data_IF_039796128800
#
_entry.id   IF_039796128800
#
_cell.length_a   1.000
_cell.length_b   1.000
_cell.length_c   1.000
_cell.angle_alpha   90.00
_cell.angle_beta   90.00
_cell.angle_gamma   90.00
#
_symmetry.space_group_name_H-M   'P 1'
#
loop_
_entity.id
_entity.type
_entity.pdbx_description
1 polymer ?
#
# COMPACT_ATOMS: atom_id res chain seq x y z
N UNK A 1 40.39 5.19 10.67
CA UNK A 1 39.11 5.79 10.80
C UNK A 1 38.27 5.51 10.67
N UNK A 2 37.87 5.07 9.56
CA UNK A 2 37.07 4.46 8.39
C UNK A 2 36.29 3.21 9.35
N UNK A 3 37.23 2.26 9.83
CA UNK A 3 36.79 1.03 10.51
C UNK A 3 36.46 1.43 11.56
N UNK A 4 36.92 1.85 12.40
CA UNK A 4 36.47 1.14 13.80
C UNK A 4 34.97 1.66 14.10
N UNK A 5 34.38 2.91 13.19
CA UNK A 5 33.04 3.76 13.22
C UNK A 5 32.51 3.12 12.84
N UNK A 6 32.26 1.71 11.30
CA UNK A 6 31.94 0.79 11.28
C UNK A 6 31.28 -0.75 11.82
N UNK A 7 32.42 -1.02 13.36
CA UNK A 7 32.34 -1.43 13.96
C UNK A 7 31.58 -1.42 15.05
N UNK A 8 31.30 -0.12 15.22
CA UNK A 8 31.03 0.28 16.27
C UNK A 8 29.31 0.76 16.02
N UNK A 9 29.01 0.86 14.65
CA UNK A 9 27.55 1.40 14.44
C UNK A 9 26.83 -0.38 14.19
N UNK A 10 27.69 -1.42 13.96
CA UNK A 10 27.21 -2.83 14.00
C UNK A 10 27.06 -3.06 15.03
N UNK A 11 27.60 -2.72 15.91
CA UNK A 11 27.32 -3.49 17.48
C UNK A 11 26.14 -2.97 17.72
N UNK A 12 26.12 -1.48 17.73
CA UNK A 12 25.09 -0.89 18.45
C UNK A 12 23.37 -1.14 18.04
N UNK A 13 23.88 -1.57 16.41
CA UNK A 13 22.71 -2.21 15.35
C UNK A 13 21.68 -3.28 16.10
N UNK A 14 22.91 -3.93 16.01
CA UNK A 14 22.53 -5.39 17.01
C UNK A 14 22.35 -5.17 18.44
N UNK A 15 22.65 -4.28 19.44
CA UNK A 15 22.47 -4.15 20.59
C UNK A 15 20.99 -3.55 20.59
N UNK A 16 20.70 -2.69 19.64
CA UNK A 16 19.01 -2.15 19.62
C UNK A 16 18.36 -3.46 19.47
N UNK A 17 18.97 -3.99 18.38
CA UNK A 17 17.66 -5.23 18.04
C UNK A 17 17.63 -6.55 19.28
N UNK A 18 18.47 -6.68 19.75
CA UNK A 18 18.66 -7.61 20.99
C UNK A 18 17.77 -7.46 22.42
N UNK A 19 17.64 -5.89 21.96
CA UNK A 19 16.92 -4.98 23.03
C UNK A 19 15.00 -5.09 22.55
N UNK A 20 15.13 -5.23 21.55
CA UNK A 20 13.07 -5.93 21.27
C UNK A 20 12.42 -6.56 22.40
N UNK A 21 11.70 -6.08 22.95
CA UNK A 21 10.64 -7.08 23.95
C UNK A 21 9.63 -7.44 23.18
N UNK A 22 9.32 -8.89 22.83
CA UNK A 22 7.99 -9.48 22.21
C UNK A 22 6.56 -8.72 22.92
N UNK A 23 6.62 -8.80 24.05
CA UNK A 23 5.34 -8.59 24.85
C UNK A 23 4.60 -6.66 24.56
N UNK A 24 6.06 -6.02 24.32
CA UNK A 24 5.72 -4.92 23.53
C UNK A 24 5.15 -4.80 22.58
N UNK A 25 5.64 -5.56 21.53
CA UNK A 25 5.38 -5.67 20.31
C UNK A 25 3.77 -6.16 20.25
N UNK A 26 3.90 -6.99 20.81
CA UNK A 26 2.38 -7.51 20.51
C UNK A 26 1.20 -6.37 21.31
N UNK A 27 1.60 -5.81 22.56
CA UNK A 27 1.02 -5.32 23.18
C UNK A 27 0.70 -3.78 22.52
N UNK A 28 0.90 -3.00 21.55
CA UNK A 28 1.21 -2.25 20.82
C UNK A 28 0.07 -2.56 19.78
N UNK A 29 0.44 -3.99 19.08
CA UNK A 29 -0.35 -4.34 18.22
C UNK A 29 -1.60 -4.78 18.53
N UNK A 30 -1.89 -5.08 19.53
CA UNK A 30 -3.37 -5.12 20.02
C UNK A 30 -4.04 -4.10 20.75
N UNK A 31 -3.47 -3.04 21.06
CA UNK A 31 -3.46 -1.47 21.23
C UNK A 31 -4.13 -0.40 19.96
N UNK A 32 -3.39 -1.00 19.06
CA UNK A 32 -4.03 -1.23 17.79
C UNK A 32 -5.02 -0.89 17.00
N UNK A 33 -5.29 -2.58 17.21
CA UNK A 33 -6.29 -2.96 16.39
C UNK A 33 -7.50 -3.16 17.39
N UNK A 34 -7.33 -2.55 18.91
CA UNK A 34 -8.34 -2.66 19.77
C UNK A 34 -9.25 -0.82 19.11
N UNK A 35 -8.46 -0.13 18.68
CA UNK A 35 -9.16 1.37 18.16
C UNK A 35 -9.65 0.88 16.70
N UNK A 36 -10.98 0.74 16.06
CA UNK A 36 -11.54 0.65 15.12
C UNK A 36 -10.83 1.70 14.16
N UNK A 37 -10.45 1.53 12.77
CA UNK A 37 -10.20 2.83 11.70
C UNK A 37 -10.84 2.29 10.48
N UNK A 38 -11.94 1.57 10.57
CA UNK A 38 -12.74 1.67 9.26
C UNK A 38 -12.65 2.71 8.08
N UNK A 39 -12.03 2.26 6.87
CA UNK A 39 -12.52 3.20 5.53
C UNK A 39 -12.57 2.38 4.62
N UNK A 40 -13.69 2.80 3.83
CA UNK A 40 -14.93 4.04 4.20
C UNK A 40 -15.73 3.66 5.65
N UNK A 41 -16.00 4.53 6.44
CA UNK A 41 -17.01 4.76 7.01
C UNK A 41 -16.77 4.39 9.14
N UNK A 42 -15.55 4.77 8.83
CA UNK A 42 -15.07 5.42 10.44
C UNK A 42 -14.35 6.01 10.16
N UNK A 43 -13.70 6.27 10.93
CA UNK A 43 -12.27 7.74 11.27
C UNK A 43 -11.09 6.77 12.02
N UNK A 44 -10.06 7.58 11.79
CA UNK A 44 -8.92 7.27 12.44
C UNK A 44 -8.38 8.19 13.97
N UNK A 45 -9.57 8.98 14.00
CA UNK A 45 -9.35 9.47 15.15
C UNK A 45 -8.61 8.24 16.95
N UNK A 46 -9.55 7.56 17.06
CA UNK A 46 -9.40 6.98 18.14
C UNK A 46 -7.70 6.20 18.02
N UNK A 47 -7.58 5.70 16.68
CA UNK A 47 -6.10 4.94 16.26
C UNK A 47 -5.02 5.79 16.50
N UNK A 48 -5.53 7.28 15.78
CA UNK A 48 -4.39 8.64 16.11
C UNK A 48 -4.21 8.57 17.19
N UNK A 49 -5.26 8.72 18.38
CA UNK A 49 -4.55 9.34 20.14
C UNK A 49 -4.08 8.21 20.19
N UNK A 50 -4.17 6.75 19.91
CA UNK A 50 -3.26 5.85 20.41
C UNK A 50 -2.20 5.62 20.15
N UNK A 51 -1.76 6.07 18.86
CA UNK A 51 -0.62 6.08 18.32
C UNK A 51 -0.02 7.06 19.21
N UNK A 52 -0.19 8.28 19.20
CA UNK A 52 0.02 9.09 19.93
C UNK A 52 0.96 9.03 21.33
N UNK A 53 -0.35 8.73 22.08
CA UNK A 53 -0.05 8.26 23.15
C UNK A 53 1.04 7.07 23.62
N UNK A 54 1.17 5.96 22.39
CA UNK A 54 3.12 5.44 22.68
C UNK A 54 3.58 6.62 22.08
N UNK A 55 4.01 6.98 20.99
CA UNK A 55 4.89 7.97 20.62
C UNK A 55 5.61 8.83 21.70
N UNK A 56 4.25 9.39 22.66
CA UNK A 56 4.78 10.18 23.58
C UNK A 56 5.63 9.51 24.64
N UNK A 57 5.43 8.59 24.97
CA UNK A 57 5.90 7.96 25.79
C UNK A 57 7.14 7.09 25.13
N UNK A 58 7.28 6.93 23.79
CA UNK A 58 9.16 6.85 23.37
C UNK A 58 9.61 8.41 22.73
N UNK A 59 8.96 9.50 23.31
CA UNK A 59 9.92 11.02 23.61
C UNK A 59 9.69 11.87 22.27
N UNK A 60 8.89 11.34 21.26
CA UNK A 60 9.01 11.94 19.96
C UNK A 60 8.12 13.27 19.68
N UNK A 61 8.93 13.93 19.11
CA UNK A 61 8.19 15.60 18.60
C UNK A 61 7.33 15.06 17.33
N UNK A 62 6.18 15.00 18.12
CA UNK A 62 4.24 14.83 17.28
C UNK A 62 3.96 16.16 16.71
N UNK A 63 3.40 15.95 15.39
CA UNK A 63 2.58 16.83 14.55
C UNK A 63 1.57 15.74 14.08
N UNK A 64 0.67 16.35 14.31
CA UNK A 64 -1.04 15.78 13.93
C UNK A 64 -1.25 16.44 12.59
N UNK A 65 -1.28 16.04 11.60
CA UNK A 65 -1.63 16.78 10.09
C UNK A 65 -2.92 16.03 10.00
N UNK A 66 -4.09 17.36 9.18
CA UNK A 66 -4.85 16.57 9.01
C UNK A 66 -5.66 17.41 7.75
N UNK A 67 -6.06 16.89 6.55
CA UNK A 67 -6.92 17.79 5.37
C UNK A 67 -8.29 17.44 5.63
N UNK A 68 -8.70 16.67 6.23
CA UNK A 68 -10.43 16.35 6.34
C UNK A 68 -10.93 16.06 8.12
N UNK A 69 -12.13 16.73 8.61
CA UNK A 69 -12.11 15.85 9.64
C UNK A 69 -12.39 14.53 10.15
N UNK A 70 -11.83 13.73 11.05
CA UNK A 70 -11.89 12.44 10.99
C UNK A 70 -10.66 11.95 10.13
N UNK A 71 -10.15 12.44 9.62
CA UNK A 71 -8.60 11.79 8.48
C UNK A 71 -7.39 12.34 9.38
N UNK A 72 -6.88 11.73 10.73
CA UNK A 72 -5.11 12.54 11.47
C UNK A 72 -4.45 11.75 10.55
N UNK A 73 -3.66 11.96 10.15
CA UNK A 73 -2.17 11.38 10.18
C UNK A 73 -0.85 11.99 10.82
N UNK A 74 -0.25 11.22 11.81
CA UNK A 74 0.54 11.08 12.59
C UNK A 74 1.76 11.11 12.40
N UNK A 75 2.35 12.61 12.08
CA UNK A 75 3.63 12.87 12.26
C UNK A 75 4.84 12.63 13.07
N UNK A 76 5.52 11.88 13.12
CA UNK A 76 6.60 12.01 14.78
C UNK A 76 8.07 11.92 14.27
N UNK A 77 8.74 12.37 15.11
CA UNK A 77 10.12 12.70 14.70
C UNK A 77 11.04 11.97 15.99
N UNK A 78 12.06 11.68 15.56
CA UNK A 78 12.66 10.89 16.98
C UNK A 78 14.10 10.64 16.01
N UNK A 79 14.89 11.40 17.02
CA UNK A 79 16.29 11.87 17.27
C UNK A 79 16.70 13.47 17.23
N UNK A 80 17.82 13.30 16.07
CA UNK A 80 18.57 15.10 16.31
C UNK A 80 17.82 16.24 15.42
N UNK A 81 17.11 15.82 14.67
CA UNK A 81 16.32 16.89 13.66
C UNK A 81 17.14 17.19 12.46
N UNK A 82 18.66 16.48 12.18
CA UNK A 82 19.50 16.45 10.98
C UNK A 82 19.41 15.59 10.50
N UNK A 83 20.07 15.53 8.96
CA UNK A 83 20.52 14.56 8.47
C UNK A 83 21.26 13.35 8.88
N UNK A 84 22.11 12.31 8.59
CA UNK A 84 20.80 11.56 7.47
C UNK A 84 19.52 11.29 8.04
N UNK A 85 18.39 11.60 7.04
CA UNK A 85 16.84 11.12 7.57
C UNK A 85 15.86 10.48 6.52
N UNK A 86 15.19 9.48 7.62
CA UNK A 86 14.94 8.60 7.11
C UNK A 86 13.04 8.39 7.59
N UNK A 87 12.28 8.02 6.25
CA UNK A 87 11.20 7.56 6.66
C UNK A 87 10.67 6.34 7.10
N UNK A 88 10.23 6.40 8.08
CA UNK A 88 9.07 4.99 7.80
C UNK A 88 7.43 5.19 7.58
N UNK A 89 7.11 4.61 6.46
CA UNK A 89 5.54 5.28 6.80
C UNK A 89 4.71 3.68 6.96
N UNK A 90 3.78 3.91 7.44
CA UNK A 90 2.71 2.68 7.78
C UNK A 90 0.97 3.55 7.59
N UNK A 91 -0.21 3.07 7.10
CA UNK A 91 -1.24 3.48 7.35
C UNK A 91 -2.23 3.26 8.64
N UNK A 92 -3.25 4.31 9.00
CA UNK A 92 -3.54 3.95 10.26
C UNK A 92 -5.11 3.17 9.73
N UNK A 93 -5.75 3.46 8.81
CA UNK A 93 -6.70 3.21 7.87
C UNK A 93 -6.98 1.34 8.58
N UNK A 94 -8.11 0.75 8.07
CA UNK A 94 -8.14 -0.74 7.66
C UNK A 94 -9.56 -0.40 6.70
N UNK A 95 -9.36 -1.22 5.90
CA UNK A 95 -11.18 -1.55 5.11
C UNK A 95 -11.62 -2.28 6.23
N UNK A 96 -13.41 -2.14 5.96
CA UNK A 96 -14.06 -2.85 7.11
C UNK A 96 -14.38 -4.37 7.23
N UNK A 97 -14.51 -4.20 8.36
CA UNK A 97 -14.45 -5.92 8.93
C UNK A 97 -15.14 -6.84 8.33
N UNK A 98 -16.22 -6.50 7.99
CA UNK A 98 -17.60 -7.00 7.07
C UNK A 98 -18.70 -7.69 8.15
N UNK A 99 -18.90 -8.70 8.08
CA UNK A 99 -19.55 -9.53 9.37
C UNK A 99 -19.32 -9.94 10.24
N UNK A 100 -18.71 -9.23 11.77
CA UNK A 100 -18.60 -10.03 12.61
C UNK A 100 -18.73 -11.50 12.70
N UNK A 101 -19.61 -12.07 12.44
CA UNK A 101 -20.54 -13.75 12.88
C UNK A 101 -19.09 -14.32 11.55
N UNK A 102 -18.58 -14.09 10.89
CA UNK A 102 -17.44 -14.49 9.71
C UNK A 102 -15.84 -14.65 10.57
N UNK A 103 -15.94 -13.88 11.34
CA UNK A 103 -14.68 -13.94 12.65
C UNK A 103 -14.69 -14.79 13.42
N UNK A 104 -13.78 -15.56 13.85
CA UNK A 104 -13.28 -16.86 15.46
C UNK A 104 -13.09 -16.11 16.64
N UNK A 105 -12.92 -14.72 16.25
CA UNK A 105 -12.64 -13.48 17.25
C UNK A 105 -13.23 -12.55 16.90
N UNK A 106 -13.99 -11.34 17.86
CA UNK A 106 -14.01 -10.63 17.26
C UNK A 106 -13.20 -9.25 16.94
N UNK A 107 -13.26 -8.78 15.31
CA UNK A 107 -12.24 -8.21 14.79
C UNK A 107 -11.48 -7.08 15.48
N UNK A 108 -11.82 -6.56 16.23
CA UNK A 108 -10.98 -5.74 17.32
C UNK A 108 -10.36 -5.92 18.67
N UNK A 109 -10.82 -7.53 18.55
CA UNK A 109 -10.28 -8.00 20.30
C UNK A 109 -8.70 -8.10 20.00
N UNK A 110 -8.07 -8.49 19.33
CA UNK A 110 -6.41 -8.41 19.20
C UNK A 110 -6.02 -10.23 19.61
N UNK A 111 -6.80 -11.01 19.14
CA UNK A 111 -7.17 -12.07 19.93
C UNK A 111 -5.47 -13.08 19.34
N UNK A 112 -4.88 -13.30 20.30
CA UNK A 112 -3.67 -14.82 19.86
C UNK A 112 -4.63 -16.08 19.69
N UNK A 113 -3.66 -16.61 18.52
CA UNK A 113 -4.71 -18.06 18.56
C UNK A 113 -3.35 -18.61 17.46
N UNK A 114 -2.79 -20.19 17.94
CA UNK A 114 -1.92 -20.53 17.47
C UNK A 114 -0.65 -19.74 16.97
N UNK A 115 -0.03 -18.72 18.16
CA UNK A 115 0.90 -17.92 17.81
C UNK A 115 0.64 -16.72 16.63
N UNK A 116 -0.25 -16.56 16.94
CA UNK A 116 -0.78 -15.24 15.44
C UNK A 116 -1.90 -14.41 15.85
N UNK A 117 -1.82 -13.27 15.84
CA UNK A 117 -2.07 -11.71 16.09
C UNK A 117 -3.85 -11.93 15.04
N UNK A 118 -5.06 -12.31 15.40
CA UNK A 118 -6.35 -11.98 14.72
C UNK A 118 -6.83 -11.18 14.65
N UNK A 119 -7.20 -9.86 14.33
CA UNK A 119 -7.72 -8.76 13.99
C UNK A 119 -7.85 -7.93 12.67
N UNK A 120 -8.83 -7.16 12.54
CA UNK A 120 -8.67 -6.10 11.43
C UNK A 120 -7.79 -5.42 11.38
N UNK A 121 -7.00 -5.14 10.87
CA UNK A 121 -5.77 -4.56 10.45
C UNK A 121 -4.21 -4.68 11.06
N UNK A 122 -4.52 -6.21 11.26
CA UNK A 122 -3.39 -7.13 11.67
C UNK A 122 -2.31 -7.28 11.30
N UNK A 123 -2.69 -7.61 9.97
CA UNK A 123 -1.83 -7.42 8.44
C UNK A 123 -1.31 -6.07 7.81
N UNK A 124 -2.54 -5.97 7.57
CA UNK A 124 -2.66 -4.61 7.05
C UNK A 124 -3.12 -3.43 7.59
N UNK A 125 -2.49 -2.27 8.27
CA UNK A 125 -0.90 -2.86 8.41
C UNK A 125 -0.69 -2.17 9.87
N UNK A 126 -1.20 -2.22 11.30
CA UNK A 126 -0.97 -1.99 12.48
C UNK A 126 -0.17 -3.07 13.14
N UNK A 127 -0.09 -4.36 13.09
CA UNK A 127 0.95 -4.69 12.92
C UNK A 127 2.51 -4.61 12.68
N UNK A 128 2.29 -3.99 11.24
CA UNK A 128 4.06 -3.29 10.85
C UNK A 128 3.87 -1.97 11.98
N UNK A 129 3.16 -1.01 12.06
CA UNK A 129 3.13 -0.38 12.77
C UNK A 129 3.68 -0.44 13.98
N UNK A 130 3.16 -1.61 15.05
CA UNK A 130 3.31 -2.11 16.22
C UNK A 130 5.06 -2.73 15.94
N UNK A 131 5.45 -3.04 15.24
CA UNK A 131 7.33 -3.25 14.66
C UNK A 131 8.11 -2.13 15.13
N UNK A 132 7.58 -1.03 13.58
CA UNK A 132 8.09 -0.01 13.80
C UNK A 132 8.01 1.04 15.07
N UNK A 133 7.12 0.90 16.28
CA UNK A 133 7.17 1.57 17.44
C UNK A 133 8.10 0.43 18.04
N UNK A 134 8.30 -0.42 18.21
CA UNK A 134 8.42 -1.40 18.92
C UNK A 134 9.94 -1.42 18.73
N UNK A 135 10.53 -1.16 17.85
CA UNK A 135 12.08 -0.86 17.53
C UNK A 135 12.45 0.56 17.82
N UNK A 136 11.93 1.48 18.05
CA UNK A 136 12.44 2.60 18.53
C UNK A 136 12.25 2.93 19.88
N UNK A 137 11.35 1.89 20.58
CA UNK A 137 11.04 1.41 21.85
C UNK A 137 12.37 0.74 22.46
N UNK A 138 13.01 -0.01 21.52
CA UNK A 138 14.45 -1.48 21.38
C UNK A 138 15.87 -0.24 21.73
N UNK A 139 15.65 1.00 20.52
CA UNK A 139 16.23 1.49 20.51
C UNK A 139 17.06 2.39 21.50
N UNK A 140 15.98 2.63 22.45
CA UNK A 140 16.25 3.92 23.65
C UNK A 140 16.16 2.96 24.65
N UNK A 141 15.83 1.33 24.74
CA UNK A 141 16.10 0.63 25.76
C UNK A 141 17.71 0.35 25.89
N UNK A 142 17.96 0.16 24.49
CA UNK A 142 19.65 0.03 24.17
C UNK A 142 20.45 0.95 25.10
N UNK A 143 19.65 2.15 25.44
CA UNK A 143 20.36 3.44 25.73
C UNK A 143 21.08 4.13 24.41
N UNK A 144 20.41 4.09 23.43
CA UNK A 144 21.21 4.41 22.14
C UNK A 144 20.29 5.80 21.40
N UNK A 145 21.24 6.54 21.21
CA UNK A 145 20.39 7.90 20.72
C UNK A 145 20.62 8.07 19.47
N UNK A 146 19.88 8.49 18.34
CA UNK A 146 19.81 8.25 16.75
C UNK A 146 20.83 9.58 16.40
N UNK A 147 21.74 9.59 15.61
CA UNK A 147 22.44 10.53 15.08
C UNK A 147 21.85 11.77 14.16
N UNK A 148 21.34 11.03 12.80
CA UNK A 148 20.47 10.91 12.58
C UNK A 148 18.36 11.24 12.95
N UNK A 149 18.19 11.51 11.70
CA UNK A 149 16.61 11.71 11.98
C UNK A 149 15.34 10.45 11.53
N UNK A 150 14.74 9.62 12.38
CA UNK A 150 13.43 8.81 11.57
C UNK A 150 12.53 9.97 11.62
N UNK A 151 11.96 9.81 10.87
CA UNK A 151 10.28 10.35 10.22
C UNK A 151 9.20 9.22 10.53
N UNK A 152 8.37 8.96 11.30
CA UNK A 152 7.54 7.96 11.44
C UNK A 152 6.35 8.26 10.60
N UNK A 153 5.59 8.38 9.49
CA UNK A 153 4.68 9.15 8.78
C UNK A 153 3.33 7.54 8.92
N UNK A 154 2.53 7.86 10.11
CA UNK A 154 1.71 7.16 10.28
C UNK A 154 0.15 7.85 9.44
N UNK A 155 -0.35 7.04 8.38
CA UNK A 155 -0.87 8.16 7.58
C UNK A 155 -2.70 7.71 7.60
N UNK A 156 -3.37 8.30 7.58
CA UNK A 156 -4.68 8.21 7.26
C UNK A 156 -4.89 7.59 5.61
N UNK A 157 -6.36 6.96 5.38
CA UNK A 157 -7.11 6.88 4.03
C UNK A 157 -6.26 6.44 3.09
N UNK A 158 -5.24 5.37 3.14
CA UNK A 158 -4.19 4.65 2.42
C UNK A 158 -4.79 3.45 1.67
N UNK A 159 -6.43 2.86 1.91
CA UNK A 159 -6.93 2.20 1.46
C UNK A 159 -8.17 2.91 0.56
N UNK A 160 -8.01 4.16 0.56
CA UNK A 160 -8.50 4.60 -0.65
C UNK A 160 -7.75 5.95 -1.61
N UNK A 161 -6.66 5.26 -1.60
CA UNK A 161 -5.54 6.18 -2.30
C UNK A 161 -4.83 7.13 -1.82
N UNK A 162 -5.02 6.97 -0.57
CA UNK A 162 -3.99 8.41 0.07
C UNK A 162 -4.50 9.67 0.08
N UNK A 163 -5.47 10.10 -0.65
CA UNK A 163 -6.12 11.16 -0.70
C UNK A 163 -5.79 12.18 0.46
N UNK A 164 -5.83 12.07 1.65
CA UNK A 164 -6.63 12.39 2.96
C UNK A 164 -5.00 12.35 3.36
N UNK A 165 -4.41 10.98 3.38
CA UNK A 165 -2.65 10.86 4.16
C UNK A 165 -1.59 11.22 3.39
N UNK A 166 -1.11 10.52 2.57
CA UNK A 166 0.41 10.99 2.24
C UNK A 166 0.63 12.27 1.37
N UNK A 167 -0.31 11.83 0.40
CA UNK A 167 -0.58 12.93 -0.38
C UNK A 167 -0.55 14.36 0.37
N UNK A 168 -0.74 14.73 1.66
CA UNK A 168 -1.33 16.03 1.97
C UNK A 168 0.28 16.54 2.73
N UNK A 169 0.56 14.88 3.40
CA UNK A 169 2.03 15.26 3.79
C UNK A 169 3.15 15.61 2.68
N UNK A 170 3.03 15.04 1.36
CA UNK A 170 3.74 15.90 0.40
C UNK A 170 3.28 17.69 -0.03
N UNK A 171 2.12 17.51 -0.08
CA UNK A 171 1.81 18.94 0.00
C UNK A 171 2.26 19.81 1.18
N UNK A 172 2.41 19.10 2.51
CA UNK A 172 2.74 20.40 3.09
C UNK A 172 4.19 20.14 3.14
N UNK A 173 5.06 19.74 2.52
CA UNK A 173 6.45 19.59 2.05
C UNK A 173 7.10 18.55 3.60
N UNK A 174 6.38 17.87 3.91
CA UNK A 174 6.87 16.80 4.84
C UNK A 174 7.26 15.69 4.11
N UNK A 175 8.02 15.24 2.93
CA UNK A 175 8.53 14.21 2.62
C UNK A 175 9.34 14.62 1.81
N UNK A 176 10.96 14.68 2.66
CA UNK A 176 11.95 15.45 2.56
C UNK A 176 13.23 14.81 3.34
N UNK A 177 13.09 13.36 2.88
CA UNK A 177 14.28 12.43 3.90
C UNK A 177 15.15 11.94 2.69
N UNK A 178 15.81 11.04 3.32
CA UNK A 178 17.36 11.09 2.26
C UNK A 178 16.56 9.26 1.94
N UNK A 179 16.16 8.76 2.39
CA UNK A 179 15.64 7.23 2.23
C UNK A 179 14.02 7.15 2.81
N UNK A 180 13.17 5.95 2.28
CA UNK A 180 11.82 5.90 3.17
C UNK A 180 11.75 4.20 2.94
N UNK A 181 11.26 3.72 3.83
CA UNK A 181 10.67 2.39 4.03
C UNK A 181 8.70 2.44 4.27
N UNK A 182 8.46 1.77 3.25
CA UNK A 182 6.75 1.90 3.58
C UNK A 182 6.78 0.27 4.31
N UNK A 183 5.92 -0.09 5.17
CA UNK A 183 5.65 -1.13 6.09
C UNK A 183 5.08 -1.96 5.75
N UNK A 184 4.18 -2.17 4.52
CA UNK A 184 3.14 -3.16 4.39
C UNK A 184 3.45 -4.92 4.17
N UNK A 185 2.65 -5.71 4.21
CA UNK A 185 3.13 -6.83 4.49
C UNK A 185 3.60 -7.60 2.65
N UNK A 186 4.62 -7.46 2.85
CA UNK A 186 5.90 -8.05 2.11
C UNK A 186 6.26 -9.34 2.21
N UNK A 187 5.21 -10.20 3.54
CA UNK A 187 6.23 -11.52 4.06
C UNK A 187 8.04 -11.62 4.36
N UNK A 188 8.29 -10.06 4.78
CA UNK A 188 9.59 -9.83 5.54
C UNK A 188 10.75 -9.51 4.08
N UNK A 189 9.64 -9.99 2.41
CA UNK A 189 10.57 -9.60 1.17
C UNK A 189 10.92 -8.25 1.18
N UNK A 190 11.65 -7.87 0.16
CA UNK A 190 11.75 -6.52 -0.30
C UNK A 190 11.04 -6.11 -1.81
N UNK A 191 9.98 -5.04 -2.00
CA UNK A 191 9.26 -4.74 -2.56
C UNK A 191 10.84 -3.62 -3.39
N UNK A 192 10.93 -3.54 -4.25
CA UNK A 192 11.49 -2.64 -4.90
C UNK A 192 10.72 -1.64 -6.12
N UNK A 193 9.37 -2.29 -6.52
CA UNK A 193 8.90 -1.93 -7.42
C UNK A 193 6.84 -2.33 -7.48
N UNK A 194 5.96 -1.32 -7.52
CA UNK A 194 4.60 -1.47 -7.74
C UNK A 194 4.36 -0.98 -8.46
N UNK A 195 2.95 -1.95 -8.90
CA UNK A 195 1.57 -1.15 -9.77
C UNK A 195 0.79 -0.25 -9.62
N UNK A 196 0.60 0.24 -10.57
CA UNK A 196 -0.14 1.58 -10.60
C UNK A 196 -1.91 0.55 -11.15
N UNK A 197 -2.44 1.95 -10.81
CA UNK A 197 -4.05 1.44 -11.27
C UNK A 197 -4.59 2.50 -12.40
N UNK A 198 -5.63 2.14 -13.57
CA UNK A 198 -6.19 3.34 -13.95
C UNK A 198 -7.70 2.13 -14.49
N UNK A 199 -8.69 3.01 -13.66
CA UNK A 199 -10.02 2.42 -13.72
C UNK A 199 -10.62 3.55 -15.04
N UNK A 200 -10.54 2.96 -15.65
CA UNK A 200 -11.73 2.86 -17.28
C UNK A 200 -13.05 2.18 -16.81
N UNK A 201 -13.99 3.67 -17.87
CA UNK A 201 -14.94 3.36 -18.02
C UNK A 201 -15.30 3.49 -19.47
N UNK A 202 -15.80 2.16 -19.45
CA UNK A 202 -16.16 2.17 -21.37
C UNK A 202 -17.54 1.99 -21.66
N UNK A 203 -18.42 2.71 -21.95
CA UNK A 203 -19.69 2.93 -22.22
C UNK A 203 -20.12 2.79 -23.88
N UNK A 204 -21.16 1.95 -24.03
CA UNK A 204 -21.44 1.65 -25.43
C UNK A 204 -23.00 1.86 -25.87
N UNK A 205 -22.74 3.02 -26.63
CA UNK A 205 -24.64 3.17 -27.10
C UNK A 205 -25.04 2.29 -28.14
N UNK A 206 -26.38 2.41 -28.33
CA UNK A 206 -27.27 1.18 -29.33
C UNK A 206 -28.11 2.57 -29.30
N UNK A 207 -29.11 1.42 -29.93
CA UNK A 207 -30.56 1.97 -30.33
C UNK A 207 -31.64 1.10 -29.72
N UNK A 208 -32.43 1.70 -28.88
CA UNK A 208 -34.00 1.42 -28.45
C UNK A 208 -34.74 1.06 -29.77
N UNK A 209 -35.22 -0.77 -29.30
CA UNK A 209 -36.23 -0.91 -30.17
C UNK A 209 -37.36 -2.45 -29.39
N UNK A 210 -38.76 -2.34 -30.15
CA UNK A 210 -39.09 -3.43 -30.24
C UNK A 210 -38.67 -4.93 -29.45
N UNK A 211 -38.54 -5.58 -28.59
CA UNK A 211 -37.58 -6.71 -28.32
C UNK A 211 -37.97 -8.00 -29.18
N UNK A 212 -39.04 -7.61 -30.40
CA UNK A 212 -39.38 -8.65 -31.09
C UNK A 212 -39.13 -8.28 -32.47
N UNK A 213 -38.52 -7.12 -32.16
CA UNK A 213 -38.10 -6.37 -34.06
C UNK A 213 -36.87 -6.00 -33.71
N UNK A 214 -36.01 -6.57 -32.84
CA UNK A 214 -34.45 -6.30 -32.47
C UNK A 214 -33.27 -5.34 -33.97
N UNK A 215 -33.46 -6.37 -34.78
CA UNK A 215 -33.26 -5.50 -36.71
C UNK A 215 -33.27 -4.12 -36.53
N UNK A 216 -34.42 -3.67 -35.90
CA UNK A 216 -34.76 -2.04 -35.65
C UNK A 216 -34.07 -1.48 -34.93
N UNK A 217 -33.04 -1.93 -33.77
CA UNK A 217 -32.20 -1.54 -32.68
C UNK A 217 -30.86 -1.39 -33.11
N UNK A 218 -30.00 -0.70 -31.94
CA UNK A 218 -28.58 -1.33 -32.23
C UNK A 218 -28.40 -2.24 -30.67
N UNK A 219 -28.15 -3.30 -30.57
CA UNK A 219 -27.98 -3.44 -29.09
C UNK A 219 -26.61 -3.42 -28.44
N UNK A 220 -26.72 -2.34 -27.40
CA UNK A 220 -25.50 -2.06 -26.91
C UNK A 220 -24.82 -3.33 -25.61
N UNK A 221 -25.32 -3.73 -25.57
CA UNK A 221 -24.79 -5.00 -24.42
C UNK A 221 -24.22 -5.84 -25.16
N UNK A 222 -24.52 -6.17 -26.86
CA UNK A 222 -23.94 -7.13 -27.62
C UNK A 222 -22.84 -6.41 -28.49
N UNK A 223 -22.65 -4.97 -28.26
CA UNK A 223 -21.64 -4.16 -28.84
C UNK A 223 -20.61 -4.22 -27.59
N UNK A 224 -20.38 -4.14 -26.37
CA UNK A 224 -19.85 -4.02 -25.07
C UNK A 224 -19.59 -5.91 -25.16
N UNK A 225 -20.00 -6.52 -25.24
CA UNK A 225 -19.54 -7.89 -25.33
C UNK A 225 -18.63 -8.27 -26.19
N UNK A 226 -18.34 -7.68 -27.43
CA UNK A 226 -17.57 -7.76 -28.74
C UNK A 226 -16.18 -6.65 -28.25
N UNK A 227 -16.29 -5.68 -27.63
CA UNK A 227 -15.24 -4.95 -27.03
C UNK A 227 -15.01 -5.63 -25.76
N UNK A 228 -15.29 -6.47 -24.50
CA UNK A 228 -14.87 -6.88 -23.79
C UNK A 228 -13.96 -8.78 -24.16
N UNK A 229 -14.62 -8.98 -25.03
CA UNK A 229 -13.88 -10.31 -25.61
C UNK A 229 -12.48 -10.08 -26.22
N UNK A 230 -11.84 -9.01 -26.48
CA UNK A 230 -11.13 -8.42 -27.26
C UNK A 230 -9.98 -7.85 -26.17
N UNK A 231 -10.57 -7.40 -25.42
CA UNK A 231 -9.69 -6.51 -24.09
C UNK A 231 -8.51 -6.59 -24.05
N UNK A 232 -7.74 -8.22 -23.83
CA UNK A 232 -7.10 -8.83 -23.51
C UNK A 232 -5.79 -8.29 -25.01
N UNK A 233 -6.02 -8.28 -26.05
CA UNK A 233 -5.70 -7.69 -27.03
C UNK A 233 -5.06 -6.04 -27.26
N UNK A 234 -6.09 -5.13 -26.34
CA UNK A 234 -5.12 -3.75 -25.57
C UNK A 234 -4.32 -4.12 -24.35
N UNK A 235 -3.47 -5.01 -23.96
CA UNK A 235 -2.35 -4.92 -23.41
C UNK A 235 -1.37 -4.68 -24.05
N UNK A 236 -0.07 -3.77 -23.71
CA UNK A 236 1.01 -4.34 -24.09
C UNK A 236 1.61 -5.01 -23.72
N UNK A 237 2.82 -6.16 -25.05
CA UNK A 237 3.62 -6.95 -25.01
C UNK A 237 4.88 -6.11 -24.34
N UNK A 238 4.58 -6.06 -22.55
CA UNK A 238 5.52 -5.67 -21.91
C UNK A 238 5.45 -6.43 -20.71
N UNK A 239 6.54 -6.83 -19.94
CA UNK A 239 6.63 -7.71 -18.78
C UNK A 239 8.15 -6.95 -18.18
N UNK A 240 7.37 -6.91 -16.85
CA UNK A 240 8.14 -6.05 -16.00
C UNK A 240 9.09 -7.08 -15.10
N UNK A 241 10.32 -7.09 -14.74
CA UNK A 241 11.33 -7.96 -13.92
C UNK A 241 10.84 -8.47 -12.98
N UNK A 242 9.84 -7.38 -12.07
CA UNK A 242 10.00 -7.34 -10.69
C UNK A 242 7.86 -7.49 -10.43
N UNK A 243 7.21 -7.17 -11.49
CA UNK A 243 5.59 -6.83 -11.22
C UNK A 243 4.97 -7.14 -12.31
N UNK A 244 5.66 -8.28 -12.96
CA UNK A 244 5.46 -8.79 -14.32
C UNK A 244 4.51 -8.26 -15.31
N UNK A 245 3.48 -8.50 -16.26
CA UNK A 245 2.80 -8.17 -17.04
C UNK A 245 1.51 -7.14 -16.74
N UNK A 246 1.55 -6.38 -17.42
CA UNK A 246 0.20 -5.20 -16.76
C UNK A 246 -1.25 -6.32 -17.46
N UNK A 247 -2.40 -6.00 -16.18
CA UNK A 247 -3.55 -6.68 -16.64
C UNK A 247 -4.65 -6.08 -16.70
N UNK A 248 -5.92 -6.80 -17.05
CA UNK A 248 -7.32 -6.10 -17.50
C UNK A 248 -8.61 -7.00 -16.63
N UNK A 249 -8.79 -6.50 -15.83
CA UNK A 249 -10.18 -7.23 -15.04
C UNK A 249 -11.42 -6.31 -15.35
N UNK A 250 -12.24 -7.07 -16.01
CA UNK A 250 -13.77 -6.31 -16.05
C UNK A 250 -14.40 -6.15 -14.55
N UNK A 251 -14.47 -5.36 -13.57
CA UNK A 251 -14.80 -5.01 -12.72
C UNK A 251 -16.88 -4.77 -12.31
N UNK A 252 -17.00 -3.79 -13.34
CA UNK A 252 -18.42 -3.98 -13.18
C UNK A 252 -19.17 -3.83 -14.67
N UNK A 253 -20.46 -4.19 -14.63
CA UNK A 253 -21.47 -4.12 -15.61
C UNK A 253 -22.60 -3.67 -15.51
N UNK A 254 -23.04 -3.28 -15.95
CA UNK A 254 -24.96 -2.52 -15.86
C UNK A 254 -25.36 -1.99 -17.54
N UNK A 255 -26.45 -2.99 -17.90
CA UNK A 255 -26.97 -2.43 -19.41
C UNK A 255 -28.37 -2.74 -19.54
N UNK A 256 -29.37 -2.21 -20.05
CA UNK A 256 -30.72 -2.78 -20.45
C UNK A 256 -31.53 -2.32 -18.94
N UNK A 257 -32.61 -1.99 -19.83
CA UNK A 257 -34.05 -1.41 -19.22
C UNK A 257 -35.07 -2.50 -18.74
N UNK A 258 -35.54 -3.32 -19.86
CA UNK A 258 -36.51 -4.23 -19.84
C UNK A 258 -36.29 -5.25 -20.99
N UNK A 259 -36.73 -6.78 -20.35
CA UNK A 259 -36.34 -7.93 -21.23
C UNK A 259 -36.99 -7.45 -22.72
N UNK A 260 -37.85 -6.63 -22.56
CA UNK A 260 -39.04 -6.33 -23.91
C UNK A 260 -38.40 -5.50 -25.15
N UNK A 261 -37.34 -4.73 -24.66
CA UNK A 261 -36.70 -4.06 -25.10
C UNK A 261 -35.19 -3.90 -25.48
N UNK A 262 -34.86 -3.64 -26.75
CA UNK A 262 -33.09 -3.59 -27.46
C UNK A 262 -32.61 -2.46 -26.16
N UNK A 263 -31.74 -3.11 -25.44
CA UNK A 263 -30.35 -2.17 -24.80
C UNK A 263 -29.79 -0.98 -25.93
N UNK A 264 -30.29 0.20 -25.18
CA UNK A 264 -29.63 1.28 -25.81
C UNK A 264 -28.26 1.67 -24.64
N UNK A 265 -28.21 1.47 -24.17
CA UNK A 265 -26.87 1.64 -23.32
C UNK A 265 -26.32 0.45 -22.63
N UNK A 266 -24.87 0.42 -22.61
CA UNK A 266 -24.44 -0.57 -21.57
C UNK A 266 -22.62 -0.07 -20.97
N UNK A 267 -22.83 0.05 -19.91
CA UNK A 267 -21.74 0.75 -19.10
C UNK A 267 -20.76 -0.53 -18.73
N UNK A 268 -19.06 -0.56 -18.32
CA UNK A 268 -18.67 -1.31 -17.84
C UNK A 268 -17.19 -0.18 -17.43
N UNK A 269 -16.86 -0.60 -16.08
CA UNK A 269 -16.04 -0.04 -15.04
C UNK A 269 -14.49 -1.22 -15.59
N UNK A 270 -13.26 -1.25 -15.73
CA UNK A 270 -12.20 -1.73 -15.80
C UNK A 270 -11.23 -1.61 -15.20
N UNK A 271 -10.86 -2.50 -14.42
CA UNK A 271 -9.94 -2.08 -13.69
C UNK A 271 -8.57 -2.55 -13.85
N UNK A 272 -7.04 -1.77 -14.47
CA UNK A 272 -6.28 -2.00 -15.18
C UNK A 272 -5.02 -1.52 -14.57
N UNK A 273 -4.33 -2.46 -14.52
CA UNK A 273 -3.39 -2.37 -13.45
C UNK A 273 -1.79 -2.32 -14.58
N UNK A 274 -1.34 -1.18 -14.55
CA UNK A 274 -0.04 -0.22 -14.98
C UNK A 274 1.12 -1.30 -14.66
N UNK A 275 2.28 -1.08 -14.64
CA UNK A 275 3.46 -1.59 -14.08
C UNK A 275 4.32 -0.35 -14.76
N UNK A 276 6.03 -0.01 -13.99
CA UNK A 276 6.65 1.18 -14.53
C UNK A 276 6.54 1.12 -15.56
N UNK A 277 6.98 2.39 -16.11
CA UNK A 277 7.33 2.74 -17.96
C UNK A 277 6.42 2.82 -18.30
N UNK A 278 4.87 2.67 -17.34
CA UNK A 278 3.13 3.52 -18.03
C UNK A 278 2.93 4.23 -17.17
N UNK A 279 3.72 5.63 -17.57
CA UNK A 279 3.17 6.61 -17.13
C UNK A 279 1.99 8.01 -17.19
N UNK A 280 1.81 7.75 -18.35
CA UNK A 280 1.24 8.74 -19.01
C UNK A 280 -0.24 7.85 -19.66
N UNK A 281 -1.37 8.12 -18.76
CA UNK A 281 -2.93 7.66 -18.62
C UNK A 281 -3.34 7.73 -20.15
N UNK A 282 -2.61 8.99 -21.37
CA UNK A 282 -3.29 8.57 -22.55
C UNK A 282 -2.91 7.88 -23.48
N UNK A 283 -1.77 7.10 -23.23
CA UNK A 283 -0.79 6.01 -23.28
C UNK A 283 -1.45 4.74 -23.14
N UNK A 284 -1.61 4.50 -21.93
CA UNK A 284 -2.70 3.60 -21.11
C UNK A 284 -4.24 3.21 -22.66
N UNK A 285 -4.84 4.57 -22.32
CA UNK A 285 -6.24 4.93 -23.08
C UNK A 285 -5.97 4.68 -24.52
N UNK A 286 -4.88 4.83 -25.03
CA UNK A 286 -4.79 4.48 -26.19
C UNK A 286 -4.99 3.03 -27.02
N UNK A 287 -4.13 1.96 -26.59
CA UNK A 287 -4.70 0.70 -27.30
C UNK A 287 -6.69 0.44 -27.06
N UNK A 288 -7.18 0.70 -26.23
CA UNK A 288 -8.89 0.60 -26.03
C UNK A 288 -9.35 1.34 -26.99
N UNK A 289 -9.04 2.93 -26.85
CA UNK A 289 -9.62 3.49 -28.38
C UNK A 289 -9.03 2.91 -29.57
N UNK A 290 -7.96 2.42 -29.91
CA UNK A 290 -7.87 1.72 -31.02
C UNK A 290 -8.75 -0.02 -31.41
N UNK A 291 -9.01 -0.16 -30.09
CA UNK A 291 -10.00 -1.49 -30.36
C UNK A 291 -11.07 -1.17 -30.46
N UNK A 292 -11.75 0.15 -30.04
CA UNK A 292 -12.89 0.50 -30.79
C UNK A 292 -12.84 0.79 -32.31
N UNK A 293 -11.80 1.44 -32.33
CA UNK A 293 -11.76 2.31 -33.93
C UNK A 293 -11.96 0.70 -34.80
N UNK A 294 -11.41 -0.49 -34.50
CA UNK A 294 -11.01 -1.61 -35.36
C UNK A 294 -12.74 -2.03 -35.14
N UNK A 295 -13.44 -2.20 -34.31
CA UNK A 295 -14.68 -2.56 -34.08
C UNK A 295 -15.43 -2.00 -34.75
N UNK A 296 -15.64 -0.42 -34.67
CA UNK A 296 -16.15 0.51 -35.51
C UNK A 296 -16.20 0.27 -37.20
N UNK A 297 -14.71 -0.39 -38.03
CA UNK A 297 -14.46 -0.73 -39.37
C UNK A 297 -15.06 -1.99 -39.25
N UNK A 298 -15.01 -2.96 -38.63
CA UNK A 298 -16.19 -4.37 -38.86
C UNK A 298 -17.56 -4.07 -38.41
N UNK A 299 -17.87 -2.70 -38.14
CA UNK A 299 -19.32 -2.32 -37.78
C UNK A 299 -19.68 -1.33 -37.46
N UNK A 300 -19.68 -0.49 -38.55
CA UNK A 300 -20.07 1.06 -38.36
C UNK A 300 -21.15 1.29 -37.89
N UNK A 301 -22.36 0.97 -36.60
CA UNK A 301 -23.44 0.85 -35.93
C UNK A 301 -22.68 0.82 -34.70
N UNK A 302 -21.20 0.56 -34.60
CA UNK A 302 -20.75 0.48 -33.38
C UNK A 302 -20.18 1.60 -32.56
N UNK A 303 -20.38 2.29 -31.53
CA UNK A 303 -20.30 3.45 -30.74
C UNK A 303 -19.83 3.19 -29.09
N UNK A 304 -18.78 3.12 -29.12
CA UNK A 304 -18.02 3.16 -27.77
C UNK A 304 -17.57 4.28 -27.04
N UNK A 305 -17.53 5.05 -25.62
CA UNK A 305 -16.95 5.70 -25.87
C UNK A 305 -15.76 4.79 -24.84
N UNK A 306 -14.53 5.68 -24.21
CA UNK A 306 -13.25 5.29 -23.45
C UNK A 306 -13.16 6.45 -22.26
N UNK A 307 -13.32 6.70 -21.16
CA UNK A 307 -12.83 7.50 -20.43
C UNK A 307 -12.27 6.65 -19.35
N UNK A 308 -11.18 7.85 -18.47
CA UNK A 308 -10.56 7.52 -17.09
C UNK A 308 -11.36 8.22 -16.53
N UNK A 309 -11.59 6.84 -15.52
CA UNK A 309 -12.22 7.31 -13.72
C UNK A 309 -11.34 7.77 -13.03
N UNK A 310 -9.74 7.01 -12.61
CA UNK A 310 -8.99 7.10 -11.75
C UNK A 310 -7.61 6.56 -12.07
N UNK A 311 -6.68 7.29 -11.75
CA UNK A 311 -5.18 7.30 -11.91
C UNK A 311 -4.57 7.15 -10.81
N UNK A 312 -3.90 5.97 -10.72
CA UNK A 312 -2.24 5.58 -9.63
C UNK A 312 -1.41 5.68 -10.47
N UNK A 313 -0.18 5.95 -10.52
CA UNK A 313 0.79 5.54 -10.85
C UNK A 313 1.57 4.41 -10.44
N UNK A 314 2.50 4.14 -11.34
CA UNK A 314 3.51 2.55 -10.79
C UNK A 314 4.64 3.49 -10.27
N UNK A 315 5.74 2.52 -9.42
CA UNK A 315 6.53 3.28 -8.85
C UNK A 315 7.51 2.09 -8.62
N UNK A 316 9.15 2.29 -8.75
CA UNK A 316 9.99 1.44 -8.47
C UNK A 316 11.31 2.36 -8.43
N UNK A 317 11.71 1.80 -7.20
CA UNK A 317 12.84 2.01 -7.28
C UNK A 317 14.34 1.25 -7.59
N UNK A 318 15.62 1.67 -7.48
CA UNK A 318 16.81 1.02 -8.24
C UNK A 318 17.23 0.01 -6.87
N UNK A 319 17.30 -1.33 -7.11
CA UNK A 319 18.29 -2.51 -5.97
C UNK A 319 19.53 -2.16 -5.91
N UNK A 320 19.96 -1.05 -6.31
CA UNK A 320 21.11 -0.89 -5.31
C UNK A 320 21.36 0.51 -4.94
N UNK A 321 20.08 1.24 -3.95
CA UNK A 321 19.83 1.87 -3.49
C UNK A 321 20.49 1.31 -1.99
N UNK A 322 20.89 2.51 -1.18
CA UNK A 322 21.34 2.18 0.25
C UNK A 322 20.64 1.43 0.92
N UNK A 323 19.13 2.22 1.31
CA UNK A 323 17.93 1.55 1.84
C UNK A 323 17.91 0.40 1.62
N UNK A 324 17.74 -0.41 0.44
CA UNK A 324 17.62 -1.42 -0.34
C UNK A 324 18.50 -2.62 0.45
N UNK A 325 19.38 -2.37 0.15
CA UNK A 325 20.97 -3.08 0.81
C UNK A 325 21.03 -3.28 2.51
N UNK A 326 20.32 -2.31 3.36
CA UNK A 326 20.43 -1.89 4.78
C UNK A 326 19.57 -3.00 5.29
N UNK A 327 18.04 -2.93 4.73
CA UNK A 327 17.25 -3.45 4.60
C UNK A 327 17.34 -5.11 4.65
N UNK A 328 17.99 -5.39 3.45
CA UNK A 328 18.13 -6.98 3.63
C UNK A 328 18.68 -7.18 4.17
N UNK A 329 20.05 -7.04 4.24
CA UNK A 329 20.75 -7.03 5.39
C UNK A 329 20.51 -7.42 7.02
N UNK A 330 19.45 -6.53 7.52
CA UNK A 330 18.57 -6.30 8.74
C UNK A 330 17.56 -7.59 8.93
N UNK A 331 17.27 -7.86 7.98
CA UNK A 331 16.25 -9.13 7.45
C UNK A 331 16.62 -10.42 7.43
N UNK A 332 17.96 -10.49 6.99
CA UNK A 332 18.57 -11.92 6.64
C UNK A 332 19.51 -12.03 7.92
N UNK A 333 19.79 -10.89 8.83
CA UNK A 333 20.09 -11.12 10.54
C UNK A 333 18.94 -12.00 11.14
N UNK A 334 17.72 -11.61 11.00
CA UNK A 334 16.78 -12.44 11.55
C UNK A 334 16.50 -13.46 10.75
N UNK A 335 16.19 -13.77 9.88
CA UNK A 335 15.53 -15.16 8.91
C UNK A 335 16.81 -15.98 8.89
N UNK A 336 17.85 -15.67 8.64
CA UNK A 336 19.23 -16.57 8.34
C UNK A 336 19.43 -16.34 6.75
N UNK A 337 18.93 -15.88 5.73
CA UNK A 337 19.46 -15.60 4.65
C UNK A 337 18.85 -14.38 4.08
N UNK A 338 19.37 -13.42 3.52
CA UNK A 338 18.99 -12.53 2.19
C UNK A 338 17.75 -12.45 1.76
N UNK A 339 16.89 -11.94 1.94
CA UNK A 339 15.35 -12.01 1.05
C UNK A 339 15.75 -11.64 -0.04
N UNK A 340 14.73 -12.38 -1.39
CA UNK A 340 14.84 -11.58 -2.62
C UNK A 340 14.61 -10.14 -2.83
N UNK A 341 14.76 -9.61 -3.68
CA UNK A 341 13.91 -8.50 -4.60
C UNK A 341 12.67 -8.66 -5.33
N UNK A 342 11.57 -8.22 -4.86
CA UNK A 342 10.10 -8.17 -5.65
C UNK A 342 9.73 -7.72 -6.05
N UNK A 343 8.79 -7.90 -6.27
CA UNK A 343 7.59 -6.69 -6.74
C UNK A 343 6.43 -6.82 -5.91
N UNK A 344 5.80 -5.59 -5.65
CA UNK A 344 4.48 -5.44 -4.65
C UNK A 344 3.47 -5.50 -5.79
N UNK A 345 2.36 -6.41 -5.65
CA UNK A 345 1.30 -6.37 -6.51
C UNK A 345 0.01 -5.19 -6.44
N UNK A 346 0.38 -4.81 -5.32
CA UNK A 346 -0.87 -3.84 -5.07
C UNK A 346 -0.49 -2.47 -4.91
N UNK A 347 -1.06 -1.37 -4.57
CA UNK A 347 -0.45 -0.08 -4.83
C UNK A 347 -0.40 0.34 -3.57
N UNK A 348 0.49 1.14 -3.14
CA UNK A 348 0.99 1.64 -1.64
C UNK A 348 1.36 2.99 -1.81
N UNK A 349 1.51 3.31 -0.41
CA UNK A 349 2.08 4.89 -0.52
C UNK A 349 4.04 5.03 -1.13
N UNK A 350 4.35 4.15 -1.77
CA UNK A 350 5.71 4.17 -1.76
C UNK A 350 5.63 4.82 -3.01
N UNK A 351 4.77 5.00 -4.15
CA UNK A 351 5.04 6.22 -5.09
C UNK A 351 4.65 7.81 -4.67
N UNK A 352 4.06 8.18 -3.86
CA UNK A 352 4.40 9.34 -3.44
C UNK A 352 5.45 9.72 -3.09
N UNK A 353 6.90 9.05 -2.34
CA UNK A 353 8.24 9.02 -1.87
C UNK A 353 9.11 8.93 -3.40
N UNK A 354 8.53 7.69 -4.33
CA UNK A 354 9.82 7.57 -5.43
C UNK A 354 9.22 8.65 -6.39
N UNK A 355 7.85 9.08 -6.87
CA UNK A 355 7.43 9.70 -7.98
C UNK A 355 7.58 11.04 -7.88
N UNK A 356 7.16 11.10 -6.46
CA UNK A 356 6.42 12.97 -6.10
C UNK A 356 7.64 13.75 -5.73
N UNK A 357 8.38 12.65 -4.78
CA UNK A 357 9.98 13.48 -3.81
C UNK A 357 11.25 13.07 -4.62
N UNK A 358 11.23 11.98 -5.05
CA UNK A 358 12.54 11.50 -5.87
C UNK A 358 13.50 11.00 -4.58
N UNK A 359 12.73 10.22 -3.77
CA UNK A 359 13.43 9.76 -2.29
C UNK A 359 13.31 7.93 -3.19
N UNK A 360 14.24 7.63 -2.31
CA UNK A 360 14.98 5.92 -3.05
C UNK A 360 13.98 5.43 -1.36
N UNK A 361 12.74 4.43 -1.92
CA UNK A 361 12.21 3.81 -1.02
C UNK A 361 11.66 2.08 -1.47
N UNK A 362 11.59 1.27 -0.24
CA UNK A 362 11.46 0.16 -0.18
C UNK A 362 9.80 -0.14 0.39
N UNK A 363 9.86 -0.98 -0.10
CA UNK A 363 8.57 -1.74 0.38
C UNK A 363 8.69 -2.99 0.93
N UNK A 364 8.55 -3.05 2.75
CA UNK A 364 9.27 -4.35 2.99
C UNK A 364 8.19 -3.90 4.72
N UNK A 365 7.40 -5.38 5.12
CA UNK A 365 7.53 -5.38 6.35
C UNK A 365 6.72 -6.71 6.73
N UNK A 366 6.19 -7.70 7.80
CA UNK A 366 5.45 -9.05 8.33
C UNK A 366 4.50 -8.44 7.71
N UNK A 367 4.15 -9.83 7.94
CA UNK A 367 2.76 -9.90 7.26
C UNK A 367 2.42 -10.73 5.50
N UNK A 368 1.47 -11.14 4.95
CA UNK A 368 1.38 -11.61 4.10
C UNK A 368 0.23 -10.54 3.34
N UNK A 369 0.00 -9.96 2.08
CA UNK A 369 -0.95 -9.62 1.04
C UNK A 369 -2.26 -10.84 1.16
N UNK A 370 -1.97 -12.00 0.72
CA UNK A 370 -3.05 -12.56 1.10
C UNK A 370 -3.88 -13.23 2.05
N UNK A 371 -3.57 -12.46 3.09
CA UNK A 371 -4.48 -12.45 4.40
C UNK A 371 -4.75 -11.34 5.23
N UNK A 372 -4.65 -10.06 4.36
CA UNK A 372 -5.24 -9.11 4.16
C UNK A 372 -6.38 -9.02 3.42
N UNK A 373 -7.45 -8.02 3.47
CA UNK A 373 -8.64 -7.70 3.79
C UNK A 373 -9.62 -8.65 3.82
N UNK A 374 -9.36 -10.16 4.90
CA UNK A 374 -10.37 -11.17 4.80
C UNK A 374 -10.56 -11.18 6.14
N UNK A 375 -11.32 -12.33 6.36
CA UNK A 375 -12.33 -12.62 7.84
C UNK A 375 -11.14 -13.33 8.31
N UNK A 376 -10.99 -13.31 9.55
CA UNK A 376 -9.92 -13.95 10.17
C UNK A 376 -8.47 -13.19 9.95
N UNK A 377 -8.24 -12.06 9.26
CA UNK A 377 -6.82 -11.52 8.82
C UNK A 377 -6.45 -11.67 10.24
N UNK A 378 -4.96 -12.11 10.24
CA UNK A 378 -3.54 -12.88 11.07
C UNK A 378 -2.40 -12.18 11.10
N UNK A 379 -1.85 -11.73 11.60
CA UNK A 379 0.00 -12.17 11.62
C UNK A 379 0.71 -12.95 12.50
N UNK A 380 1.76 -13.28 12.24
CA UNK A 380 2.65 -14.18 12.90
C UNK A 380 2.96 -13.14 13.89
N UNK A 381 3.03 -13.36 15.65
CA UNK A 381 3.86 -13.07 16.63
C UNK A 381 5.22 -12.72 16.61
N UNK A 382 5.96 -14.20 16.02
CA UNK A 382 7.43 -14.08 15.72
C UNK A 382 7.57 -13.22 14.52
N UNK A 383 6.95 -12.95 13.62
CA UNK A 383 6.91 -12.40 12.69
C UNK A 383 7.38 -11.13 12.95
N UNK A 384 6.43 -10.30 13.55
CA UNK A 384 6.21 -9.02 14.08
C UNK A 384 7.75 -8.50 15.37
N UNK A 385 7.93 -9.59 15.39
CA UNK A 385 9.14 -9.35 16.49
C UNK A 385 10.09 -9.16 15.78
N UNK A 386 10.32 -10.67 14.60
CA UNK A 386 11.27 -10.29 13.73
C UNK A 386 11.65 -9.15 12.59
N UNK A 387 10.67 -8.42 12.40
CA UNK A 387 10.14 -7.20 11.94
C UNK A 387 10.85 -6.06 12.89
N UNK A 388 10.51 -6.17 13.92
CA UNK A 388 11.14 -5.02 14.93
C UNK A 388 12.50 -4.56 15.42
N UNK A 389 12.91 -5.65 15.47
CA UNK A 389 14.54 -6.52 15.05
C UNK A 389 15.11 -5.73 13.79
N UNK A 390 14.64 -5.94 13.04
CA UNK A 390 15.19 -5.76 11.39
C UNK A 390 15.17 -4.02 11.16
N UNK A 391 14.00 -3.77 11.90
CA UNK A 391 13.76 -2.49 11.69
C UNK A 391 14.58 -1.39 13.07
N UNK A 392 14.96 -1.97 13.76
CA UNK A 392 15.74 -1.56 14.89
C UNK A 392 17.42 -1.55 14.32
N UNK A 393 17.50 -2.88 13.68
CA UNK A 393 18.79 -2.74 12.80
C UNK A 393 18.97 -1.48 11.92
N UNK A 394 18.21 -1.63 11.09
CA UNK A 394 18.10 -0.14 9.90
C UNK A 394 17.69 1.11 10.35
N UNK A 395 17.08 1.47 11.30
CA UNK A 395 16.84 2.31 11.73
C UNK A 395 17.74 2.91 12.32
N UNK A 396 19.32 1.91 13.11
CA UNK A 396 20.55 2.54 13.57
C UNK A 396 21.39 2.56 12.70
N UNK A 397 21.67 1.52 11.91
CA UNK A 397 22.49 1.44 10.54
C UNK A 397 22.34 2.37 9.77
N UNK A 398 21.57 3.01 9.51
CA UNK A 398 21.06 4.23 8.30
C UNK A 398 21.15 5.13 9.05
N UNK A 399 21.06 5.80 9.98
CA UNK A 399 20.77 7.15 11.03
C UNK A 399 22.24 7.43 11.62
N UNK A 400 22.95 6.16 12.16
CA UNK A 400 23.60 6.52 13.31
C UNK A 400 23.21 6.62 14.86
N UNK A 401 24.68 6.80 15.39
CA UNK A 401 24.33 6.81 16.84
C UNK A 401 25.24 8.08 17.40
N UNK A 402 24.72 8.77 18.53
CA UNK A 402 25.41 9.28 19.01
C UNK A 402 26.35 9.24 20.46
#
# INVERSE_FOLDING_TARGET
MVGEDVAGLASAAEAAAEATDPDEVLRYAQALIAAPSENPGGTEDEVADVTTGILTDLGANIRIVRSEEGRPSVVARIGSGERPRLAWNGHLDTVPAGDPSTWSSGPFEGAVVDGRLVGRGACDMKGPIASALAAVAAIRRAGLSLAGTLDLHLVADEELAGTHGTRVLREEGLLDQDAAIVGEPSEMEIALAERGGAWVIAVAHGKAAHGSQPHLGVNAILTMSRFLLRLPEALPDRVHPLVGAPTVNVALITGGSAPNVVPDRCEVEIDRRIVPGEEDPEEVLAPFRRLVEELVAERPDTHIEISLKDWTEAAETTGDSAIASLVRDAIAAETGSPPPFVGFTGITDARFYINDADIPTVIAGPGSLSLAHTANESIGVDEMVAAARAFARTFVGFLGTR
#
